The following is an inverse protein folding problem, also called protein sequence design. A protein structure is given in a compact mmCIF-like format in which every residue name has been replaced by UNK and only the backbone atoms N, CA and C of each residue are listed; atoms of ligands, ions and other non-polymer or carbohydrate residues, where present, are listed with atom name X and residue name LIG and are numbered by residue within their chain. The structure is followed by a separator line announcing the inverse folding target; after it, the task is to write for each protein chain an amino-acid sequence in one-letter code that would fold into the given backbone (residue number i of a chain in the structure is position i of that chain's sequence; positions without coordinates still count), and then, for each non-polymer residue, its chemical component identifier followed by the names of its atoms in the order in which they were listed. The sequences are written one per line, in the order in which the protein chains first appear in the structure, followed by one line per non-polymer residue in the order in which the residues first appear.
data_IF_444479020678
#
_entry.id   IF_444479020678
#
_cell.length_a   1.000
_cell.length_b   1.000
_cell.length_c   1.000
_cell.angle_alpha   90.00
_cell.angle_beta   90.00
_cell.angle_gamma   90.00
#
_symmetry.space_group_name_H-M   'P 1'
#
loop_
_entity.id
_entity.type
_entity.pdbx_description
1 polymer ?
#
# COMPACT_ATOMS: atom_id res chain seq x y z
N UNK A 1 55.82 -4.12 13.65
CA UNK A 1 55.43 -5.42 12.50
C UNK A 1 54.34 -4.69 11.73
N UNK A 2 53.64 -5.45 12.54
CA UNK A 2 52.09 -5.76 11.82
C UNK A 2 51.11 -4.55 12.10
N UNK A 3 51.21 -3.50 13.02
CA UNK A 3 50.86 -2.16 12.83
C UNK A 3 51.53 -0.79 11.85
N UNK A 4 52.85 -1.59 11.61
CA UNK A 4 53.97 -0.86 10.75
C UNK A 4 53.22 -0.88 9.15
N UNK A 5 53.19 -1.97 9.33
CA UNK A 5 52.87 -2.72 7.95
C UNK A 5 51.19 -1.88 7.59
N UNK A 6 50.01 -2.05 8.46
CA UNK A 6 49.07 -1.06 8.38
C UNK A 6 49.35 0.35 8.14
N UNK A 7 50.15 1.18 8.60
CA UNK A 7 50.15 2.73 8.36
C UNK A 7 50.82 2.73 7.22
N UNK A 8 51.97 1.87 6.61
CA UNK A 8 52.41 1.83 5.20
C UNK A 8 51.35 1.70 3.86
N UNK A 9 50.43 1.34 4.75
CA UNK A 9 49.74 0.87 3.62
C UNK A 9 48.35 1.72 3.59
N UNK A 10 47.68 2.18 4.69
CA UNK A 10 47.06 3.52 4.46
C UNK A 10 47.62 4.72 3.90
N UNK A 11 48.91 4.98 4.21
CA UNK A 11 49.70 6.46 4.07
C UNK A 11 49.67 5.95 2.35
N UNK A 12 50.36 5.05 1.76
CA UNK A 12 50.19 4.23 0.13
C UNK A 12 48.85 4.55 -0.41
N UNK A 13 47.67 4.43 -0.16
CA UNK A 13 46.47 4.50 -0.41
C UNK A 13 45.78 6.39 -0.30
N UNK A 14 46.60 7.21 0.47
CA UNK A 14 46.45 8.72 0.48
C UNK A 14 47.42 8.87 -0.57
N UNK A 15 48.45 8.87 -0.99
CA UNK A 15 49.18 8.69 -2.00
C UNK A 15 48.45 8.71 -3.22
N UNK A 16 47.97 7.45 -3.52
CA UNK A 16 47.38 7.35 -4.55
C UNK A 16 46.00 8.31 -4.52
N UNK A 17 45.24 8.83 -3.71
CA UNK A 17 44.32 8.99 -3.57
C UNK A 17 44.12 10.49 -4.46
N UNK A 18 45.47 10.95 -3.94
CA UNK A 18 46.01 12.57 -3.66
C UNK A 18 47.02 12.60 -5.60
N UNK A 19 47.11 11.54 -6.07
CA UNK A 19 47.94 11.78 -7.05
C UNK A 19 46.68 11.70 -8.10
N UNK A 20 45.88 10.81 -7.82
CA UNK A 20 44.41 10.52 -9.01
C UNK A 20 43.69 12.21 -8.33
N UNK A 21 43.68 12.72 -7.67
CA UNK A 21 43.01 13.79 -7.18
C UNK A 21 43.73 15.64 -8.10
N UNK A 22 45.23 15.09 -7.87
CA UNK A 22 45.92 16.46 -9.05
C UNK A 22 46.11 16.16 -9.83
N UNK A 23 45.35 14.67 -10.95
CA UNK A 23 45.42 14.78 -12.05
C UNK A 23 44.69 15.27 -13.23
N UNK A 24 45.23 15.89 -14.34
CA UNK A 24 44.13 16.74 -15.08
C UNK A 24 43.60 15.64 -16.03
N UNK A 25 44.07 14.47 -16.50
CA UNK A 25 43.68 13.55 -16.79
C UNK A 25 43.69 12.22 -15.57
N UNK A 26 42.80 12.18 -15.33
CA UNK A 26 42.68 10.56 -14.44
C UNK A 26 42.57 9.17 -15.34
N UNK A 27 42.01 9.49 -16.72
CA UNK A 27 41.99 8.21 -17.41
C UNK A 27 43.55 7.41 -17.39
N UNK A 28 44.76 8.35 -17.17
CA UNK A 28 46.29 7.87 -17.53
C UNK A 28 46.30 6.63 -15.91
N UNK A 29 45.86 7.12 -15.09
CA UNK A 29 46.06 6.25 -13.93
C UNK A 29 45.30 4.91 -13.29
N UNK A 30 44.91 4.22 -14.39
CA UNK A 30 44.29 3.10 -14.32
C UNK A 30 44.39 2.48 -13.44
N UNK A 31 46.05 2.12 -13.72
CA UNK A 31 46.70 1.32 -12.60
C UNK A 31 46.65 1.51 -11.15
N UNK A 32 46.77 3.20 -10.46
CA UNK A 32 46.71 4.02 -9.48
C UNK A 32 44.84 3.20 -8.48
N UNK A 33 44.16 3.47 -9.49
CA UNK A 33 42.67 3.09 -9.07
C UNK A 33 42.63 1.81 -9.37
N UNK A 34 43.32 0.92 -9.82
CA UNK A 34 43.24 -0.48 -9.09
C UNK A 34 43.77 -0.80 -8.52
N UNK A 35 45.10 -0.40 -7.31
CA UNK A 35 45.49 -0.52 -6.73
C UNK A 35 44.70 -0.15 -5.20
N UNK A 36 43.75 1.25 -5.36
CA UNK A 36 42.63 1.39 -4.26
C UNK A 36 41.97 0.46 -4.45
N UNK A 37 41.10 0.10 -5.26
CA UNK A 37 40.12 -1.06 -5.84
C UNK A 37 40.55 -3.05 -5.29
N UNK A 38 42.35 -3.47 -5.24
CA UNK A 38 42.63 -4.19 -4.51
C UNK A 38 43.01 -4.18 -2.95
N UNK A 39 43.00 -2.69 -2.32
CA UNK A 39 43.55 -2.50 -1.06
C UNK A 39 41.58 -3.02 -0.50
N UNK A 40 40.70 -3.57 -1.17
CA UNK A 40 39.81 -4.15 -0.20
C UNK A 40 40.07 -5.79 0.06
N UNK A 41 40.46 -6.33 -0.40
CA UNK A 41 41.39 -7.58 0.13
C UNK A 41 42.57 -7.92 0.99
N UNK A 42 43.16 -6.48 1.28
CA UNK A 42 44.07 -6.16 2.48
C UNK A 42 43.49 -6.62 3.63
N UNK A 43 44.46 -6.58 5.04
CA UNK A 43 43.98 -6.91 6.06
C UNK A 43 43.58 -5.72 7.00
N UNK A 44 44.54 -4.79 6.59
CA UNK A 44 44.08 -3.67 7.44
C UNK A 44 42.20 -2.87 7.45
N UNK A 45 41.74 -2.88 8.19
CA UNK A 45 40.54 -2.17 8.41
C UNK A 45 40.45 -0.54 7.99
N UNK A 46 41.50 -0.39 8.68
CA UNK A 46 41.46 1.64 8.16
C UNK A 46 41.99 1.43 6.74
N UNK A 47 42.62 0.77 6.08
CA UNK A 47 42.79 0.82 4.52
C UNK A 47 41.44 0.38 3.72
N UNK A 48 40.45 -0.71 3.99
CA UNK A 48 39.58 -0.54 3.78
C UNK A 48 38.59 0.30 3.44
N UNK A 49 38.64 1.05 4.99
CA UNK A 49 38.37 1.82 5.05
C UNK A 49 38.37 3.16 3.91
N UNK A 50 39.05 3.70 3.63
CA UNK A 50 39.61 4.53 2.88
C UNK A 50 39.71 4.29 1.41
N UNK A 51 39.56 2.87 1.23
CA UNK A 51 38.95 2.32 0.09
C UNK A 51 37.92 2.89 -0.53
N UNK A 52 36.93 2.32 0.71
CA UNK A 52 35.25 2.51 0.45
C UNK A 52 35.05 3.72 0.26
N UNK A 53 36.03 4.82 0.73
CA UNK A 53 35.82 6.08 0.13
C UNK A 53 36.28 6.28 -0.92
N UNK A 54 37.71 5.92 -1.20
CA UNK A 54 38.29 6.35 -2.78
C UNK A 54 37.66 6.09 -4.09
N UNK A 55 37.34 4.73 -3.77
CA UNK A 55 36.82 3.63 -4.75
C UNK A 55 35.34 4.48 -5.79
N UNK A 56 34.75 4.76 -5.25
CA UNK A 56 33.17 5.78 -5.27
C UNK A 56 33.42 7.15 -6.09
N UNK A 57 34.36 7.57 -4.75
CA UNK A 57 34.84 9.31 -5.81
C UNK A 57 35.60 9.09 -6.87
N UNK A 58 36.30 8.05 -7.51
CA UNK A 58 36.94 8.04 -8.92
C UNK A 58 36.52 7.54 -9.67
N UNK A 59 34.98 6.73 -9.31
CA UNK A 59 34.82 5.61 -10.15
C UNK A 59 34.50 6.11 -11.82
N UNK A 60 33.90 7.44 -12.15
CA UNK A 60 33.39 7.64 -13.27
C UNK A 60 34.27 7.89 -14.33
N UNK A 61 35.74 8.25 -13.48
CA UNK A 61 36.89 8.58 -14.58
C UNK A 61 37.27 7.19 -14.91
N UNK A 62 37.05 6.21 -14.44
CA UNK A 62 37.46 4.79 -14.89
C UNK A 62 36.00 3.64 -15.47
N UNK A 63 35.51 3.73 -16.29
CA UNK A 63 34.43 2.82 -16.93
C UNK A 63 35.20 1.85 -16.96
N UNK A 64 36.11 1.11 -17.92
CA UNK A 64 36.41 -0.51 -17.95
C UNK A 64 37.12 -0.87 -16.82
N UNK A 65 36.90 0.05 -15.61
CA UNK A 65 37.05 -0.81 -14.13
C UNK A 65 35.46 -0.94 -13.60
N UNK A 66 34.68 -0.44 -13.90
CA UNK A 66 33.59 0.01 -13.34
C UNK A 66 33.31 -1.70 -12.49
N UNK A 67 32.85 -2.72 -13.19
CA UNK A 67 32.56 -3.81 -12.96
C UNK A 67 33.24 -4.41 -11.50
N UNK A 68 34.37 -4.06 -11.30
CA UNK A 68 35.65 -4.76 -10.36
C UNK A 68 35.44 -3.87 -9.43
N UNK A 69 35.43 -2.56 -9.28
CA UNK A 69 34.84 -1.38 -8.25
C UNK A 69 33.32 -1.34 -7.61
N UNK A 70 32.78 -2.05 -8.24
CA UNK A 70 31.31 -2.48 -8.16
C UNK A 70 31.61 -3.52 -7.24
N UNK A 71 32.33 -4.72 -7.90
CA UNK A 71 32.34 -6.02 -6.69
C UNK A 71 32.99 -5.67 -5.43
N UNK A 72 34.13 -5.06 -5.01
CA UNK A 72 35.28 -4.36 -4.39
C UNK A 72 34.19 -3.82 -3.48
N UNK A 73 32.74 -2.89 -4.04
CA UNK A 73 31.83 -2.10 -2.61
C UNK A 73 31.07 -2.92 -2.31
N UNK A 74 30.76 -4.09 -3.38
CA UNK A 74 29.49 -4.92 -2.40
C UNK A 74 30.25 -6.05 -1.42
N UNK A 75 31.52 -6.40 -2.09
CA UNK A 75 32.63 -7.15 -0.91
C UNK A 75 32.60 -6.23 0.43
N UNK A 76 32.36 -5.08 0.78
CA UNK A 76 32.98 -4.06 1.50
C UNK A 76 31.35 -3.85 2.49
N UNK A 77 30.55 -4.36 2.03
CA UNK A 77 28.94 -3.99 2.48
C UNK A 77 28.84 -5.13 3.64
N UNK A 78 29.24 -6.39 2.73
CA UNK A 78 29.18 -7.83 3.45
C UNK A 78 30.37 -8.15 4.47
N UNK A 79 31.01 -7.01 5.02
CA UNK A 79 32.13 -7.36 5.77
C UNK A 79 31.80 -7.11 7.55
N UNK A 80 32.54 -7.78 8.16
CA UNK A 80 31.74 -7.75 9.87
C UNK A 80 32.23 -6.61 10.35
N UNK A 81 33.38 -5.06 9.58
CA UNK A 81 33.28 -4.53 10.84
C UNK A 81 32.49 -2.90 10.08
N UNK A 82 31.82 -3.02 10.99
CA UNK A 82 30.56 -1.55 10.88
C UNK A 82 30.85 -0.82 10.40
N UNK A 83 32.06 -0.19 10.84
CA UNK A 83 32.66 0.82 10.41
C UNK A 83 33.92 1.25 8.41
N UNK A 84 33.75 -0.21 8.54
CA UNK A 84 33.80 -0.65 6.70
C UNK A 84 32.25 -0.50 5.83
N UNK A 85 31.31 -1.38 6.78
CA UNK A 85 29.89 -1.46 6.10
C UNK A 85 29.77 -0.32 5.81
N UNK A 86 29.42 1.13 6.35
CA UNK A 86 29.03 1.95 6.71
C UNK A 86 29.69 3.19 5.64
N UNK A 87 31.11 2.80 5.32
CA UNK A 87 31.83 4.03 4.35
C UNK A 87 31.07 3.46 3.11
N UNK A 88 31.41 2.09 2.83
CA UNK A 88 30.48 1.44 1.15
C UNK A 88 29.20 1.67 1.26
N UNK A 89 28.52 1.73 2.42
CA UNK A 89 26.65 2.46 2.39
C UNK A 89 26.81 3.88 1.72
N UNK A 90 27.99 4.80 2.17
CA UNK A 90 27.86 6.24 2.19
C UNK A 90 28.18 6.34 0.79
N UNK A 91 28.73 5.33 0.14
CA UNK A 91 30.01 5.34 -1.21
C UNK A 91 28.93 5.03 -2.21
N UNK A 92 27.81 4.06 -1.85
CA UNK A 92 27.09 3.59 -3.11
C UNK A 92 26.59 4.55 -3.85
N UNK A 93 25.83 5.73 -3.48
CA UNK A 93 24.98 6.66 -4.40
C UNK A 93 26.08 7.51 -5.11
N UNK A 94 27.40 7.55 -4.91
CA UNK A 94 27.89 8.37 -5.84
C UNK A 94 28.46 7.36 -7.29
N UNK A 95 28.41 5.38 -7.29
CA UNK A 95 28.64 5.15 -8.34
C UNK A 95 26.61 4.90 -8.85
N UNK A 96 25.87 5.40 -8.29
CA UNK A 96 24.34 5.13 -8.84
C UNK A 96 24.04 5.90 -10.39
N UNK A 97 25.06 6.43 -11.28
CA UNK A 97 25.51 6.90 -12.42
C UNK A 97 25.03 6.54 -13.37
N UNK A 98 25.05 5.32 -13.54
CA UNK A 98 24.70 4.10 -14.60
C UNK A 98 23.65 3.45 -13.72
N UNK A 99 22.51 3.28 -14.60
CA UNK A 99 21.06 3.01 -14.69
C UNK A 99 21.10 1.67 -14.20
N UNK A 100 21.87 0.86 -15.06
CA UNK A 100 22.04 -0.82 -14.54
C UNK A 100 22.62 -0.88 -12.82
N UNK A 101 23.85 0.04 -12.16
CA UNK A 101 23.88 0.07 -11.07
C UNK A 101 23.08 -0.02 -10.10
N UNK A 102 22.79 1.37 -10.23
CA UNK A 102 21.24 1.58 -9.49
C UNK A 102 19.87 0.62 -8.77
N UNK A 103 19.34 -0.11 -9.76
CA UNK A 103 18.96 -1.06 -9.27
C UNK A 103 19.44 -2.05 -8.33
N UNK A 104 20.69 -2.56 -8.46
CA UNK A 104 21.37 -3.83 -7.85
C UNK A 104 21.57 -2.87 -6.25
N UNK A 105 21.92 -1.50 -6.32
CA UNK A 105 22.19 -0.92 -5.04
C UNK A 105 20.81 -0.87 -4.40
N UNK A 106 20.27 -0.21 -4.96
CA UNK A 106 18.89 -0.35 -4.68
C UNK A 106 18.23 -1.75 -3.80
N UNK A 107 18.45 -2.42 -4.56
CA UNK A 107 18.41 -3.87 -3.93
C UNK A 107 18.82 -4.09 -2.85
N UNK A 108 20.27 -4.23 -2.81
CA UNK A 108 21.29 -4.45 -1.69
C UNK A 108 21.23 -3.36 -0.64
N UNK A 109 21.01 -2.25 -0.80
CA UNK A 109 20.28 -0.98 0.72
C UNK A 109 19.06 -1.77 1.10
N UNK A 110 18.57 -2.09 0.26
CA UNK A 110 16.86 -2.68 0.71
C UNK A 110 17.28 -3.26 1.82
N UNK A 111 18.18 -4.67 1.51
CA UNK A 111 18.11 -5.91 2.23
C UNK A 111 18.97 -5.51 3.77
N UNK A 112 19.75 -3.91 3.61
CA UNK A 112 20.16 -3.64 4.64
C UNK A 112 19.42 -2.58 5.75
N UNK A 113 18.04 -2.62 5.77
CA UNK A 113 17.09 -1.97 6.21
C UNK A 113 17.13 -2.72 7.20
N UNK A 114 17.29 -4.21 7.43
CA UNK A 114 17.07 -4.73 8.26
C UNK A 114 18.09 -4.92 9.97
N UNK A 115 19.15 -4.07 9.32
CA UNK A 115 20.93 -3.88 10.00
C UNK A 115 20.05 -3.33 12.01
N UNK A 116 20.34 -3.91 12.81
CA UNK A 116 19.77 -3.70 14.19
C UNK A 116 20.69 -2.76 14.41
N UNK A 117 21.75 -2.39 14.13
CA UNK A 117 22.49 -1.51 14.27
C UNK A 117 22.29 0.42 13.75
N UNK A 118 21.68 1.02 14.53
CA UNK A 118 20.99 2.51 14.17
C UNK A 118 22.09 3.45 13.34
N UNK A 119 23.12 3.29 13.71
CA UNK A 119 24.03 4.03 12.49
C UNK A 119 24.10 4.02 11.66
N UNK A 120 24.02 2.40 11.45
CA UNK A 120 24.40 1.67 10.22
C UNK A 120 23.09 2.18 9.09
N UNK A 121 21.84 1.95 9.91
CA UNK A 121 20.51 1.78 9.60
C UNK A 121 19.99 3.54 9.27
N UNK A 122 20.61 4.38 9.41
CA UNK A 122 20.96 5.73 9.34
C UNK A 122 21.61 5.63 8.31
N UNK A 123 23.07 5.49 8.15
CA UNK A 123 23.20 5.29 6.52
C UNK A 123 22.73 4.91 5.81
N UNK A 124 21.70 3.53 5.54
CA UNK A 124 21.39 3.17 4.75
C UNK A 124 20.10 4.08 4.10
N UNK A 125 19.53 4.81 5.21
CA UNK A 125 18.21 5.92 4.51
C UNK A 125 19.00 6.68 4.22
N UNK A 126 19.88 7.39 4.66
CA UNK A 126 20.53 8.45 3.64
C UNK A 126 21.12 7.87 2.18
N UNK A 127 21.24 7.12 2.20
CA UNK A 127 21.93 6.36 0.52
C UNK A 127 20.47 6.06 -0.16
N UNK A 128 20.16 5.64 0.35
CA UNK A 128 18.60 4.76 0.01
C UNK A 128 17.78 6.76 -1.04
N UNK A 129 17.46 7.31 0.14
CA UNK A 129 17.34 8.32 -0.12
C UNK A 129 18.20 9.59 -1.41
N UNK A 130 19.18 9.26 -1.28
CA UNK A 130 20.38 9.76 -2.24
C UNK A 130 19.95 9.66 -3.70
N UNK A 131 20.41 8.03 -3.63
CA UNK A 131 19.56 7.24 -5.03
C UNK A 131 17.77 7.32 -5.61
N UNK A 132 17.55 7.78 -4.58
CA UNK A 132 15.70 7.53 -4.72
C UNK A 132 16.03 9.14 -5.68
N UNK A 133 16.73 10.15 -5.40
CA UNK A 133 16.66 11.41 -6.06
C UNK A 133 17.30 11.48 -7.71
N UNK A 134 18.37 10.48 -7.80
CA UNK A 134 19.17 10.15 -8.70
C UNK A 134 17.76 9.76 -9.92
N UNK A 135 17.66 8.86 -9.76
CA UNK A 135 16.39 7.75 -10.33
C UNK A 135 15.83 6.99 -9.41
N UNK A 136 14.36 7.62 -9.49
CA UNK A 136 13.43 7.18 -8.82
C UNK A 136 12.91 5.93 -9.38
N UNK A 137 13.04 5.76 -10.48
CA UNK A 137 12.17 4.37 -11.12
C UNK A 137 12.89 2.98 -10.59
N UNK A 138 14.17 3.15 -10.69
CA UNK A 138 15.33 2.30 -10.99
C UNK A 138 15.56 1.53 -9.63
N UNK A 139 15.40 2.75 -8.66
CA UNK A 139 15.84 2.71 -7.15
C UNK A 139 14.11 2.11 -5.91
N UNK A 140 13.44 2.39 -6.72
CA UNK A 140 11.91 2.15 -5.84
C UNK A 140 11.42 0.74 -6.39
N UNK A 141 12.08 0.48 -7.90
CA UNK A 141 11.23 -1.00 -8.52
C UNK A 141 11.79 -2.21 -7.93
N UNK A 142 13.33 -2.06 -7.42
CA UNK A 142 13.94 -3.47 -6.57
C UNK A 142 13.03 -3.56 -5.05
N UNK A 143 12.98 -2.11 -4.44
CA UNK A 143 12.05 -2.30 -3.05
C UNK A 143 10.99 -2.88 -3.47
N UNK A 144 9.89 -2.28 -4.18
CA UNK A 144 8.64 -3.27 -4.19
C UNK A 144 8.51 -4.47 -4.85
N UNK A 145 9.60 -4.93 -5.39
CA UNK A 145 9.90 -6.46 -5.90
C UNK A 145 9.84 -6.90 -4.61
N UNK A 146 10.69 -6.55 -3.35
CA UNK A 146 10.98 -7.36 -2.14
C UNK A 146 9.42 -7.49 -1.59
N UNK A 147 8.73 -6.07 -1.50
CA UNK A 147 7.08 -5.84 -1.10
C UNK A 147 6.37 -7.35 -1.59
N UNK A 148 6.35 -7.56 -3.11
CA UNK A 148 5.64 -7.79 -4.22
C UNK A 148 5.74 -9.68 -3.37
N UNK A 149 7.00 -9.83 -3.26
CA UNK A 149 7.32 -10.87 -2.86
C UNK A 149 7.44 -11.92 -1.47
N UNK A 150 7.02 -10.63 -0.82
CA UNK A 150 6.54 -10.90 0.47
C UNK A 150 7.95 -11.50 1.52
N UNK A 151 8.86 -10.63 0.65
CA UNK A 151 10.22 -11.19 1.43
C UNK A 151 10.50 -10.45 3.47
N UNK A 152 11.37 -11.30 3.91
CA UNK A 152 11.43 -11.23 4.85
C UNK A 152 11.80 -9.30 5.71
N UNK A 153 12.28 -8.80 4.39
CA UNK A 153 12.36 -7.34 4.52
C UNK A 153 11.20 -6.44 4.39
N UNK A 154 10.21 -6.99 3.71
CA UNK A 154 8.89 -6.10 3.57
C UNK A 154 8.68 -5.04 4.12
N UNK A 155 8.61 -5.56 5.59
CA UNK A 155 7.87 -4.63 6.65
C UNK A 155 8.70 -3.87 6.66
N UNK A 156 10.14 -3.67 6.50
CA UNK A 156 11.30 -2.46 7.13
C UNK A 156 10.75 -1.16 5.78
N UNK A 157 11.22 -1.98 4.60
CA UNK A 157 10.88 -1.48 3.25
C UNK A 157 9.65 -0.30 3.01
N UNK A 158 8.30 -1.05 3.76
CA UNK A 158 6.96 0.10 4.02
C UNK A 158 7.03 0.90 4.79
N UNK A 159 7.72 0.52 5.87
CA UNK A 159 7.95 1.57 6.92
C UNK A 159 8.79 2.41 6.33
N UNK A 160 9.90 2.23 5.55
CA UNK A 160 11.13 3.21 5.11
C UNK A 160 10.06 4.14 3.91
N UNK A 161 9.22 3.65 3.39
CA UNK A 161 8.45 4.54 2.03
C UNK A 161 7.37 5.16 3.06
N UNK A 162 6.81 4.65 3.85
CA UNK A 162 6.03 5.56 5.13
C UNK A 162 6.56 7.14 5.27
N UNK A 163 8.09 6.48 5.45
CA UNK A 163 8.72 7.87 6.58
C UNK A 163 8.95 8.48 5.93
N UNK A 164 9.84 7.99 5.17
CA UNK A 164 10.92 8.58 4.53
C UNK A 164 10.39 9.30 2.51
N UNK A 165 10.15 8.43 1.96
CA UNK A 165 9.80 8.59 0.65
C UNK A 165 8.22 9.04 0.73
N UNK A 166 7.24 8.99 0.78
CA UNK A 166 6.10 9.37 0.53
C UNK A 166 5.70 10.77 1.17
N UNK A 167 6.38 11.14 2.28
CA UNK A 167 6.77 12.65 2.69
C UNK A 167 7.21 13.78 1.71
N UNK A 168 7.84 12.76 0.36
CA UNK A 168 8.58 13.70 -0.11
C UNK A 168 8.61 13.26 -1.82
N UNK A 169 7.63 12.90 -1.73
CA UNK A 169 6.51 12.44 -3.29
C UNK A 169 6.53 13.58 -3.92
N UNK A 170 6.12 14.57 -3.59
CA UNK A 170 5.78 16.02 -4.34
C UNK A 170 7.23 16.84 -4.91
N UNK A 171 8.51 16.50 -4.17
CA UNK A 171 9.99 16.14 -4.48
C UNK A 171 10.28 15.82 -5.62
N UNK A 172 10.20 14.40 -5.43
CA UNK A 172 10.48 12.90 -5.92
C UNK A 172 10.12 12.59 -7.21
N UNK A 173 8.56 12.59 -7.13
CA UNK A 173 7.38 12.39 -8.38
C UNK A 173 7.24 13.42 -9.62
N UNK A 174 8.48 12.67 -9.81
CA UNK A 174 8.37 13.96 -11.26
C UNK A 174 9.00 13.21 -12.93
N UNK A 175 8.23 13.78 -13.74
CA UNK A 175 7.05 14.26 -13.91
C UNK A 175 5.55 13.36 -13.16
N UNK A 176 4.67 14.33 -12.61
CA UNK A 176 3.79 13.94 -11.36
C UNK A 176 2.69 12.61 -11.92
N UNK A 177 2.43 12.99 -12.97
CA UNK A 177 1.00 12.17 -13.43
C UNK A 177 1.77 10.61 -13.58
N UNK A 178 2.95 10.48 -14.11
CA UNK A 178 3.41 9.56 -14.78
C UNK A 178 3.94 9.04 -13.96
N UNK A 179 5.03 9.65 -12.74
CA UNK A 179 5.68 8.81 -11.90
C UNK A 179 4.83 8.62 -10.58
N UNK A 180 3.89 8.96 -10.29
CA UNK A 180 2.44 8.67 -9.41
C UNK A 180 1.88 7.29 -10.22
N UNK A 181 1.69 7.42 -11.10
CA UNK A 181 1.33 6.09 -12.30
C UNK A 181 2.14 5.05 -11.68
N UNK A 182 3.55 5.16 -11.85
CA UNK A 182 4.22 3.85 -11.56
C UNK A 182 4.18 3.40 -10.38
N UNK A 183 4.08 4.49 -9.43
CA UNK A 183 3.94 4.05 -7.90
C UNK A 183 2.80 3.45 -8.28
N UNK A 184 1.45 3.71 -8.47
CA UNK A 184 0.42 2.92 -8.67
C UNK A 184 0.27 1.55 -8.62
N UNK A 185 0.86 1.47 -10.16
CA UNK A 185 1.20 -0.05 -11.09
C UNK A 185 1.88 -0.82 -9.43
N UNK A 186 3.04 -0.21 -9.04
CA UNK A 186 3.72 -1.03 -8.08
C UNK A 186 3.01 -1.80 -6.84
N UNK A 187 1.98 -0.53 -6.29
CA UNK A 187 1.72 -0.77 -5.29
C UNK A 187 0.38 -2.09 -5.37
N UNK A 188 -0.25 -1.77 -6.76
CA UNK A 188 -1.18 -2.99 -6.81
C UNK A 188 -0.97 -3.96 -7.10
N UNK A 189 0.51 -4.83 -7.69
CA UNK A 189 1.49 -5.81 -7.62
C UNK A 189 1.35 -6.23 -6.00
N UNK A 190 1.76 -5.11 -5.38
CA UNK A 190 2.11 -5.56 -3.82
C UNK A 190 0.58 -5.65 -2.63
N UNK A 191 -0.48 -5.59 -3.07
CA UNK A 191 -1.49 -5.77 -2.07
C UNK A 191 -2.02 -7.04 -2.33
N UNK A 192 -1.70 -7.85 -3.27
CA UNK A 192 -2.32 -9.34 -3.73
C UNK A 192 -2.31 -10.37 -2.33
N UNK A 193 -1.35 -10.11 -1.54
CA UNK A 193 -1.02 -11.03 -0.18
C UNK A 193 -0.30 -9.88 0.88
N UNK A 194 -1.43 -9.25 1.53
CA UNK A 194 -1.53 -8.33 2.47
C UNK A 194 -1.97 -8.57 3.38
N UNK A 195 -1.48 -8.31 5.27
CA UNK A 195 -2.62 -7.95 6.05
C UNK A 195 -3.52 -6.46 6.41
N UNK A 196 -4.32 -7.13 7.01
CA UNK A 196 -5.10 -5.12 6.98
C UNK A 196 -4.79 -4.05 7.47
N UNK A 197 -3.99 -4.18 8.25
CA UNK A 197 -2.73 -3.17 8.54
C UNK A 197 -1.95 -2.52 7.13
N UNK A 198 -1.08 -3.35 6.56
CA UNK A 198 -0.54 -3.05 5.41
C UNK A 198 -1.14 -2.64 4.42
N UNK A 199 -2.74 -3.28 4.28
CA UNK A 199 -3.42 -2.60 3.03
C UNK A 199 -4.01 -1.45 3.65
N UNK A 200 -4.24 -1.08 5.27
CA UNK A 200 -4.48 0.60 5.20
C UNK A 200 -3.27 1.46 4.27
N UNK A 201 -1.96 0.88 4.93
CA UNK A 201 -1.03 1.73 4.60
C UNK A 201 -1.26 1.88 2.99
N UNK A 202 -0.67 0.71 2.36
CA UNK A 202 -1.16 1.05 0.74
C UNK A 202 -2.38 1.98 0.35
N UNK A 203 -3.14 1.84 0.58
CA UNK A 203 -4.55 2.92 0.67
C UNK A 203 -4.52 4.04 1.03
N UNK A 204 -3.51 4.30 2.39
CA UNK A 204 -3.24 5.32 2.52
C UNK A 204 -2.33 6.25 1.44
N UNK A 205 -1.53 5.74 1.33
CA UNK A 205 -0.24 5.47 -0.21
C UNK A 205 -0.96 6.48 -1.36
N UNK A 206 -1.93 5.30 -1.75
CA UNK A 206 -2.52 5.80 -3.29
C UNK A 206 -3.31 6.85 -2.89
N UNK A 207 -4.02 7.28 -2.22
CA UNK A 207 -5.22 8.29 -1.58
C UNK A 207 -4.00 9.50 -1.33
N UNK A 208 -2.85 9.65 -1.17
CA UNK A 208 -1.73 10.38 -0.94
C UNK A 208 -1.47 11.10 -2.33
N UNK A 209 -1.85 10.57 -3.45
CA UNK A 209 -1.41 10.62 -4.93
C UNK A 209 -2.36 11.67 -5.31
N UNK A 210 -1.74 12.91 -6.13
CA UNK A 210 -2.52 13.83 -7.17
C UNK A 210 -3.41 13.20 -8.06
N UNK A 211 -2.87 12.33 -8.76
CA UNK A 211 -4.39 11.25 -9.67
C UNK A 211 -5.45 10.56 -8.69
N UNK A 212 -5.17 10.46 -7.57
CA UNK A 212 -6.45 10.07 -6.55
C UNK A 212 -6.95 11.13 -5.59
N UNK A 213 -6.29 12.53 -5.43
CA UNK A 213 -6.53 13.93 -4.77
C UNK A 213 -8.06 14.20 -4.94
N UNK A 214 -8.38 15.15 -4.74
CA UNK A 214 -9.27 16.16 -4.06
C UNK A 214 -9.87 16.72 -5.33
N UNK A 215 -8.91 16.59 -6.54
CA UNK A 215 -9.68 17.11 -8.04
C UNK A 215 -9.73 16.32 -8.84
N UNK A 216 -9.60 14.92 -8.66
CA UNK A 216 -9.00 13.47 -9.61
C UNK A 216 -10.70 13.58 -10.17
N UNK A 217 -10.82 12.76 -11.38
CA UNK A 217 -11.80 12.21 -12.13
C UNK A 217 -12.27 11.24 -11.69
N UNK A 218 -13.81 11.12 -11.88
CA UNK A 218 -14.60 9.46 -11.20
C UNK A 218 -13.69 8.28 -11.47
N UNK A 219 -12.85 8.04 -12.73
CA UNK A 219 -12.53 6.92 -13.14
C UNK A 219 -10.92 6.70 -12.22
N UNK A 220 -10.73 7.60 -11.55
CA UNK A 220 -9.91 7.08 -10.18
C UNK A 220 -10.08 6.78 -9.21
N UNK A 221 -11.49 7.37 -8.79
CA UNK A 221 -11.48 6.82 -7.61
C UNK A 221 -12.78 5.37 -7.98
N UNK A 222 -12.86 4.71 -9.42
CA UNK A 222 -13.47 3.66 -9.55
C UNK A 222 -12.07 2.53 -9.86
N UNK A 223 -10.97 2.90 -10.07
CA UNK A 223 -9.36 2.35 -10.21
C UNK A 223 -9.22 2.20 -8.45
N UNK A 224 -9.41 2.83 -7.48
CA UNK A 224 -9.28 2.73 -5.98
C UNK A 224 -10.71 1.91 -5.90
N UNK A 225 -11.65 1.79 -5.89
CA UNK A 225 -12.57 0.76 -5.52
C UNK A 225 -12.59 -0.63 -6.41
N UNK A 226 -12.06 -0.69 -7.28
CA UNK A 226 -12.21 -2.04 -7.64
C UNK A 226 -10.54 -2.67 -6.90
N UNK A 227 -9.36 -2.09 -6.69
CA UNK A 227 -8.34 -2.51 -5.47
C UNK A 227 -9.13 -2.96 -4.28
N UNK A 228 -10.09 -2.24 -3.75
CA UNK A 228 -10.74 -2.92 -2.23
C UNK A 228 -11.57 -3.94 -2.48
N UNK A 229 -12.62 -3.92 -3.48
CA UNK A 229 -13.42 -4.57 -4.04
C UNK A 229 -12.20 -5.98 -4.32
N UNK A 230 -11.16 -6.59 -4.86
CA UNK A 230 -10.41 -7.27 -5.00
C UNK A 230 -10.24 -7.69 -3.58
N UNK A 231 -9.79 -7.19 -2.88
CA UNK A 231 -9.33 -7.10 -1.33
C UNK A 231 -10.06 -7.82 -0.55
N UNK A 232 -11.54 -7.86 -0.92
CA UNK A 232 -13.03 -7.65 0.13
C UNK A 232 -13.22 -9.41 -0.59
N UNK A 233 -12.74 -9.73 -1.64
CA UNK A 233 -13.55 -10.90 -2.66
C UNK A 233 -14.99 -10.96 -2.41
N UNK A 234 -15.35 -10.04 -3.20
CA UNK A 234 -16.77 -10.07 -3.36
C UNK A 234 -17.79 -11.03 -3.98
N UNK A 235 -16.26 -12.34 -4.36
CA UNK A 235 -17.50 -13.51 -5.47
C UNK A 235 -17.15 -14.08 -4.15
N UNK A 236 -16.30 -14.49 -3.25
CA UNK A 236 -16.26 -15.79 -2.20
C UNK A 236 -17.66 -15.69 -1.88
N UNK A 237 -18.14 -17.46 -1.27
CA UNK A 237 -19.04 -17.30 -0.19
C UNK A 237 -18.82 -17.00 1.17
N UNK A 238 -19.54 -16.50 1.49
CA UNK A 238 -19.42 -15.72 3.10
C UNK A 238 -19.53 -17.09 4.12
N UNK A 239 -18.47 -17.08 5.08
CA UNK A 239 -18.36 -17.86 5.78
C UNK A 239 -18.99 -17.25 7.23
N UNK A 240 -19.61 -17.79 7.90
CA UNK A 240 -19.34 -17.00 9.60
C UNK A 240 -18.59 -17.27 10.21
N UNK A 241 -18.00 -18.53 9.87
CA UNK A 241 -17.37 -19.08 11.36
C UNK A 241 -15.87 -18.53 10.55
N UNK A 242 -15.76 -18.16 9.53
CA UNK A 242 -14.09 -17.07 9.24
C UNK A 242 -14.53 -15.69 9.98
N UNK A 243 -13.83 -15.26 10.94
CA UNK A 243 -14.38 -14.00 11.63
C UNK A 243 -13.18 -13.06 11.07
N UNK A 244 -12.27 -13.63 10.55
CA UNK A 244 -10.97 -13.02 9.50
C UNK A 244 -11.36 -11.99 8.27
N UNK A 245 -12.40 -13.44 7.72
CA UNK A 245 -13.42 -12.94 6.59
C UNK A 245 -14.64 -11.89 6.69
N UNK A 246 -14.93 -11.64 7.93
CA UNK A 246 -16.23 -10.66 8.41
C UNK A 246 -15.33 -9.54 8.72
N UNK A 247 -14.27 -9.31 9.57
CA UNK A 247 -13.51 -8.44 9.56
C UNK A 247 -12.46 -7.85 8.51
N UNK A 248 -12.32 -8.31 7.82
CA UNK A 248 -11.89 -8.09 6.22
C UNK A 248 -12.77 -7.04 5.48
N UNK A 249 -14.45 -7.77 5.00
CA UNK A 249 -15.41 -6.90 4.58
C UNK A 249 -15.75 -6.02 5.55
N UNK A 250 -15.83 -5.74 6.62
CA UNK A 250 -16.22 -4.86 7.33
C UNK A 250 -15.04 -3.41 6.93
N UNK A 251 -13.78 -3.97 7.15
CA UNK A 251 -13.00 -2.81 7.44
C UNK A 251 -12.53 -2.55 5.65
N UNK A 252 -12.64 -3.22 4.42
CA UNK A 252 -12.47 -3.26 3.31
C UNK A 252 -13.97 -2.04 3.23
N UNK A 253 -15.45 -2.00 3.53
CA UNK A 253 -16.36 -1.00 3.42
C UNK A 253 -16.18 0.28 4.06
N UNK A 254 -15.87 0.31 5.17
CA UNK A 254 -14.78 0.99 5.80
C UNK A 254 -14.24 2.16 5.03
N UNK A 255 -13.23 1.54 4.56
CA UNK A 255 -12.49 2.03 3.35
C UNK A 255 -12.86 2.72 2.06
N UNK A 256 -14.17 2.29 1.92
CA UNK A 256 -14.35 1.98 0.17
C UNK A 256 -15.43 3.91 0.70
N UNK A 257 -16.37 3.93 1.51
CA UNK A 257 -16.69 4.61 1.73
C UNK A 257 -16.40 6.22 1.75
N UNK A 258 -15.11 7.02 1.77
CA UNK A 258 -14.56 8.02 1.37
C UNK A 258 -14.54 7.95 -0.57
N UNK A 259 -14.61 6.89 -1.19
CA UNK A 259 -14.21 6.59 -2.25
C UNK A 259 -15.95 7.13 -2.80
N UNK A 260 -17.05 6.21 -2.42
CA UNK A 260 -18.42 6.52 -2.50
C UNK A 260 -18.98 8.02 -2.43
N UNK A 261 -18.66 8.61 -1.52
CA UNK A 261 -18.39 10.04 -1.86
C UNK A 261 -17.94 10.43 -2.79
N UNK A 262 -17.11 9.96 -3.20
CA UNK A 262 -16.36 11.04 -4.76
C UNK A 262 -16.78 10.31 -5.75
N UNK A 263 -18.34 9.70 -6.04
CA UNK A 263 -19.16 9.02 -6.84
C UNK A 263 -18.66 7.46 -7.63
N UNK A 264 -17.94 6.75 -6.74
CA UNK A 264 -17.49 5.14 -6.99
C UNK A 264 -18.92 4.56 -6.85
N UNK A 265 -19.21 3.31 -7.26
CA UNK A 265 -19.88 2.65 -7.19
C UNK A 265 -20.05 1.89 -5.86
N UNK A 266 -21.41 1.75 -4.98
CA UNK A 266 -21.31 0.87 -3.85
C UNK A 266 -22.10 -0.58 -4.48
N UNK A 267 -22.06 -0.57 -5.22
CA UNK A 267 -23.53 -1.83 -5.83
C UNK A 267 -22.67 -3.16 -5.51
N UNK A 268 -21.52 -3.59 -5.83
CA UNK A 268 -21.02 -4.80 -5.37
C UNK A 268 -20.79 -5.12 -4.00
N UNK A 269 -20.78 -4.24 -2.98
CA UNK A 269 -20.58 -4.66 -1.57
C UNK A 269 -21.94 -4.96 -1.37
N UNK A 270 -23.16 -3.83 -1.74
CA UNK A 270 -24.17 -3.73 -0.86
C UNK A 270 -24.54 -5.01 -1.56
N UNK A 271 -24.82 -5.52 -3.05
CA UNK A 271 -25.32 -6.72 -3.33
C UNK A 271 -24.37 -7.73 -2.62
N UNK A 272 -23.26 -7.93 -2.18
CA UNK A 272 -22.80 -9.28 -1.73
C UNK A 272 -23.15 -9.11 0.04
N UNK A 273 -23.71 -7.94 0.23
CA UNK A 273 -24.23 -7.75 1.93
C UNK A 273 -25.86 -8.68 1.51
N UNK A 274 -26.52 -8.06 0.48
CA UNK A 274 -27.95 -9.05 0.76
C UNK A 274 -27.84 -10.44 0.13
N UNK A 275 -26.86 -10.71 -0.38
CA UNK A 275 -26.81 -12.46 -1.22
C UNK A 275 -26.72 -13.20 0.06
N UNK A 276 -25.05 -12.70 0.28
CA UNK A 276 -24.25 -13.69 1.22
C UNK A 276 -24.45 -13.39 2.50
N UNK A 277 -24.73 -12.06 3.27
CA UNK A 277 -24.34 -12.04 4.43
C UNK A 277 -25.73 -11.76 5.14
N UNK A 278 -26.97 -10.90 4.61
CA UNK A 278 -28.06 -11.04 5.42
C UNK A 278 -28.75 -12.40 5.73
N UNK A 279 -28.65 -14.10 4.47
CA UNK A 279 -29.33 -15.02 4.61
C UNK A 279 -28.56 -16.03 5.72
N UNK A 280 -27.30 -15.23 6.62
CA UNK A 280 -26.65 -15.22 7.30
C UNK A 280 -26.25 -15.05 8.67
N UNK A 281 -27.08 -13.86 8.63
CA UNK A 281 -26.57 -12.32 9.56
C UNK A 281 -27.03 -13.24 11.16
N UNK A 282 -28.21 -14.26 11.65
CA UNK A 282 -28.34 -14.26 12.33
C UNK A 282 -27.06 -15.70 13.51
N UNK A 283 -26.55 -16.14 11.89
CA UNK A 283 -25.02 -16.75 12.61
C UNK A 283 -23.86 -16.11 12.95
N UNK A 284 -23.96 -14.50 12.73
CA UNK A 284 -22.67 -14.16 12.72
C UNK A 284 -22.71 -13.69 14.49
N UNK A 285 -21.38 -13.81 14.82
CA UNK A 285 -21.18 -13.56 16.02
C UNK A 285 -21.63 -12.28 16.57
N UNK A 286 -22.42 -12.01 17.65
CA UNK A 286 -22.66 -10.68 18.52
C UNK A 286 -22.26 -9.65 18.19
N UNK A 287 -20.93 -9.80 18.71
CA UNK A 287 -19.83 -8.40 18.28
C UNK A 287 -19.96 -7.71 17.50
N UNK A 288 -19.98 -8.40 16.11
CA UNK A 288 -19.82 -8.04 14.38
C UNK A 288 -21.09 -7.86 13.87
N UNK A 289 -22.00 -8.23 14.48
CA UNK A 289 -23.69 -7.68 13.80
C UNK A 289 -23.53 -6.15 13.88
N UNK A 290 -23.88 -5.59 14.74
CA UNK A 290 -23.48 -4.28 14.87
C UNK A 290 -22.63 -3.47 13.93
N UNK A 291 -21.06 -3.34 13.97
CA UNK A 291 -20.33 -3.11 12.65
C UNK A 291 -20.70 -3.31 11.68
N UNK A 292 -21.24 -4.58 11.26
CA UNK A 292 -21.77 -5.01 9.88
C UNK A 292 -22.74 -3.82 9.59
N UNK A 293 -23.83 -3.60 10.38
CA UNK A 293 -25.00 -2.72 10.56
C UNK A 293 -24.47 -1.23 9.95
N UNK A 294 -23.61 -0.88 10.65
CA UNK A 294 -22.77 0.80 10.36
C UNK A 294 -22.19 0.43 9.50
N UNK A 295 -22.06 -0.48 8.55
CA UNK A 295 -21.15 -0.46 7.07
C UNK A 295 -22.33 -0.23 6.48
N UNK A 296 -23.70 -0.33 6.62
CA UNK A 296 -24.48 -0.41 5.80
C UNK A 296 -25.11 1.10 5.62
N UNK A 297 -24.92 1.35 7.13
CA UNK A 297 -26.11 2.55 7.47
C UNK A 297 -24.97 3.39 6.91
N UNK A 298 -23.67 3.89 6.99
CA UNK A 298 -23.06 4.63 6.58
C UNK A 298 -22.77 4.75 4.94
N UNK A 299 -23.08 3.48 4.20
CA UNK A 299 -23.21 3.30 2.66
C UNK A 299 -24.67 3.82 2.30
N UNK A 300 -25.66 3.99 2.91
CA UNK A 300 -26.58 3.70 2.46
C UNK A 300 -27.06 5.36 1.36
N UNK A 301 -26.29 6.38 2.03
CA UNK A 301 -26.55 7.63 1.60
C UNK A 301 -26.26 7.82 -0.11
N UNK A 302 -24.97 6.50 -0.62
CA UNK A 302 -24.22 6.31 -1.18
C UNK A 302 -24.85 5.63 -2.79
N UNK A 303 -26.27 4.86 -2.04
CA UNK A 303 -26.92 3.51 -3.00
C UNK A 303 -27.30 4.28 -4.03
N UNK A 304 -27.65 3.55 -5.25
CA UNK A 304 -28.10 4.25 -6.20
C UNK A 304 -29.77 3.83 -6.25
N UNK A 305 -30.66 3.71 -7.28
CA UNK A 305 -32.01 3.73 -6.86
C UNK A 305 -32.03 2.34 -7.37
N UNK A 306 -31.32 1.32 -8.05
CA UNK A 306 -31.22 0.16 -8.32
C UNK A 306 -30.95 -0.88 -7.10
N UNK A 307 -29.69 -0.45 -7.14
CA UNK A 307 -29.05 -0.96 -5.10
C UNK A 307 -29.97 -1.05 -4.38
N UNK A 308 -30.64 0.40 -3.90
CA UNK A 308 -31.91 0.36 -2.96
C UNK A 308 -33.52 -0.65 -2.93
N UNK A 309 -33.48 -0.60 -4.34
CA UNK A 309 -34.61 -1.89 -4.84
C UNK A 309 -34.15 -2.92 -4.25
N UNK A 310 -32.85 -3.28 -4.30
CA UNK A 310 -32.52 -4.96 -3.71
C UNK A 310 -32.25 -4.98 -2.39
N UNK A 311 -32.15 -3.84 -2.34
CA UNK A 311 -31.11 -3.95 -0.49
C UNK A 311 -32.58 -3.86 0.48
N UNK A 312 -33.73 -3.10 0.36
CA UNK A 312 -34.76 -2.57 0.97
C UNK A 312 -35.55 -3.91 1.39
N UNK A 313 -36.02 -4.93 0.75
CA UNK A 313 -36.49 -5.59 1.61
C UNK A 313 -35.46 -6.39 2.24
N UNK A 314 -34.20 -6.84 2.45
CA UNK A 314 -33.63 -7.30 3.05
C UNK A 314 -33.15 -6.34 4.16
N UNK A 315 -33.36 -4.93 4.39
CA UNK A 315 -33.32 -4.27 5.32
C UNK A 315 -34.49 -4.31 6.21
N UNK A 316 -35.74 -4.49 5.82
CA UNK A 316 -37.29 -4.48 6.10
C UNK A 316 -37.31 -5.51 6.90
N UNK A 317 -36.97 -6.54 6.19
CA UNK A 317 -36.88 -7.74 7.08
C UNK A 317 -35.79 -8.14 7.83
N UNK A 318 -34.76 -7.39 8.35
CA UNK A 318 -34.10 -6.96 9.08
C UNK A 318 -35.07 -6.36 10.67
N UNK A 319 -35.47 -4.96 9.76
CA UNK A 319 -36.48 -4.38 10.74
C UNK A 319 -37.60 -5.11 11.98
N UNK A 320 -37.99 -5.67 10.80
CA UNK A 320 -39.11 -6.44 11.76
C UNK A 320 -38.84 -7.58 12.29
N UNK A 321 -37.73 -8.02 12.44
CA UNK A 321 -37.49 -8.92 13.68
C UNK A 321 -36.74 -8.08 14.62
N UNK A 322 -35.77 -7.14 14.42
CA UNK A 322 -35.40 -6.50 15.32
C UNK A 322 -36.20 -5.17 16.08
N UNK A 323 -37.42 -4.98 15.17
CA UNK A 323 -38.02 -4.07 16.12
C UNK A 323 -39.75 -4.57 15.73
N UNK A 324 -40.21 -5.72 16.23
CA UNK A 324 -41.01 -6.38 16.39
C UNK A 324 -42.07 -5.15 16.35
N UNK A 325 -43.56 -5.68 16.43
CA UNK A 325 -44.86 -4.84 16.69
C UNK A 325 -45.36 -5.26 17.44
N UNK A 326 -44.86 -6.13 18.42
CA UNK A 326 -45.55 -6.47 19.80
C UNK A 326 -44.51 -5.94 20.70
N UNK A 327 -44.81 -5.15 21.77
CA UNK A 327 -43.97 -5.18 23.04
C UNK A 327 -43.03 -6.26 23.21
N UNK A 328 -41.24 -5.76 22.99
CA UNK A 328 -40.00 -6.58 23.64
C UNK A 328 -39.30 -5.98 24.59
N UNK A 329 -39.25 -6.49 25.30
CA UNK A 329 -38.10 -5.85 26.89
C UNK A 329 -36.95 -5.47 26.26
N UNK A 330 -35.91 -6.41 25.69
CA UNK A 330 -34.81 -6.42 25.27
C UNK A 330 -34.80 -5.98 23.48
N UNK A 331 -35.28 -4.87 23.19
CA UNK A 331 -34.81 -4.35 21.58
C UNK A 331 -33.06 -3.80 21.36
N UNK A 332 -32.37 -4.31 21.06
CA UNK A 332 -30.93 -3.29 20.37
C UNK A 332 -31.62 -2.52 19.59
N UNK A 333 -31.49 -1.10 20.34
CA UNK A 333 -31.76 0.37 19.84
C UNK A 333 -30.85 0.60 18.57
N UNK A 334 -29.39 0.14 19.01
CA UNK A 334 -28.26 0.39 18.17
C UNK A 334 -28.29 -0.28 16.63
N UNK A 335 -28.98 -1.83 16.72
CA UNK A 335 -29.29 -2.20 15.46
C UNK A 335 -30.32 -1.34 14.64
N UNK A 336 -31.24 -1.36 15.40
CA UNK A 336 -32.50 -0.77 14.89
C UNK A 336 -32.59 1.03 14.23
N UNK A 337 -31.52 1.74 15.23
CA UNK A 337 -30.91 2.76 14.18
C UNK A 337 -30.11 2.66 13.06
N UNK A 338 -29.46 1.84 13.24
CA UNK A 338 -28.64 1.65 11.98
C UNK A 338 -29.74 1.32 10.72
N UNK A 339 -30.38 0.11 10.86
CA UNK A 339 -31.22 -0.42 9.78
C UNK A 339 -32.92 0.15 9.74
N UNK A 340 -33.10 1.56 10.56
CA UNK A 340 -33.72 2.91 10.01
C UNK A 340 -33.30 3.83 9.22
N UNK A 341 -32.05 4.17 10.09
CA UNK A 341 -31.02 5.34 8.91
C UNK A 341 -30.69 4.46 7.43
N UNK A 342 -30.84 3.01 7.24
CA UNK A 342 -30.73 2.58 6.04
C UNK A 342 -31.63 2.81 5.68
N UNK A 343 -33.03 2.27 6.23
CA UNK A 343 -34.55 2.32 5.45
C UNK A 343 -34.77 4.05 4.84
N UNK A 344 -34.37 4.77 5.61
CA UNK A 344 -34.70 6.29 5.70
C UNK A 344 -34.06 6.16 3.98
N UNK A 345 -32.85 6.47 4.24
CA UNK A 345 -32.10 6.93 2.59
C UNK A 345 -32.48 5.90 1.49
N UNK A 346 -32.77 4.74 1.83
CA UNK A 346 -33.37 3.35 0.23
C UNK A 346 -34.88 3.90 0.27
N UNK A 347 -35.37 4.23 1.08
CA UNK A 347 -37.03 4.31 0.85
C UNK A 347 -37.43 5.85 0.11
N UNK A 348 -36.02 6.78 0.21
CA UNK A 348 -37.08 7.85 -0.73
C UNK A 348 -36.89 7.69 -2.38
N UNK A 349 -35.87 7.15 -2.66
CA UNK A 349 -35.40 6.61 -3.56
C UNK A 349 -36.05 5.93 -4.38
N UNK A 350 -37.08 5.21 -4.00
CA UNK A 350 -37.40 3.93 -3.93
C UNK A 350 -39.08 4.27 -3.75
N UNK A 351 -39.71 4.82 -4.24
CA UNK A 351 -41.07 4.71 -3.22
C UNK A 351 -42.36 4.01 -3.65
N UNK A 352 -41.90 3.12 -5.16
CA UNK A 352 -42.90 2.46 -5.50
C UNK A 352 -42.64 0.99 -4.67
N UNK A 353 -41.39 0.81 -4.84
CA UNK A 353 -40.52 -0.18 -3.88
C UNK A 353 -41.07 -0.04 -2.25
N UNK A 354 -41.00 0.76 -1.67
CA UNK A 354 -40.96 1.52 -0.40
C UNK A 354 -42.66 0.72 -0.52
N UNK A 355 -43.71 1.63 -0.98
CA UNK A 355 -45.11 1.77 -0.61
C UNK A 355 -45.64 0.31 -0.70
N UNK A 356 -45.11 -0.52 -1.93
CA UNK A 356 -45.12 -1.72 -2.11
C UNK A 356 -45.08 -2.71 -0.31
N UNK A 357 -43.63 -2.47 -0.12
CA UNK A 357 -42.82 -2.99 1.20
C UNK A 357 -43.98 -2.38 2.64
N UNK A 358 -44.66 -1.27 2.30
CA UNK A 358 -45.24 -0.99 3.84
C UNK A 358 -47.17 -1.17 3.33
N UNK A 359 -47.62 -1.94 2.56
CA UNK A 359 -48.48 -2.52 2.17
C UNK A 359 -49.41 -1.49 1.54
N UNK A 360 -48.86 -0.31 0.70
CA UNK A 360 -49.62 0.64 0.04
C UNK A 360 -49.56 0.40 -1.63
N UNK A 361 -50.83 -0.28 -2.15
CA UNK A 361 -50.70 -0.50 -3.58
C UNK A 361 -51.09 0.93 -4.04
N UNK A 362 -50.33 1.69 -4.90
CA UNK A 362 -50.61 2.72 -5.99
C UNK A 362 -50.94 2.61 -7.25
N UNK A 363 -52.31 2.48 -7.50
CA UNK A 363 -51.86 2.50 -8.91
C UNK A 363 -52.36 3.93 -9.66
N UNK A 364 -51.12 4.18 -10.09
CA UNK A 364 -51.11 5.58 -11.21
C UNK A 364 -51.06 5.43 -12.43
N UNK A 365 -51.01 4.21 -12.80
CA UNK A 365 -50.77 3.49 -14.71
C UNK A 365 -49.33 4.17 -15.00
N UNK A 366 -48.54 4.35 -14.18
CA UNK A 366 -47.01 4.73 -15.27
C UNK A 366 -46.79 3.26 -15.14
N UNK A 367 -45.50 3.37 -16.39
CA UNK A 367 -44.32 2.30 -16.45
C UNK A 367 -43.77 1.39 -15.36
N UNK A 368 -43.92 2.56 -14.20
CA UNK A 368 -42.98 2.35 -12.81
C UNK A 368 -43.84 1.21 -12.34
N UNK A 369 -45.35 1.17 -12.64
CA UNK A 369 -46.41 0.20 -11.58
C UNK A 369 -46.54 -0.88 -12.13
N UNK A 370 -45.99 -1.21 -13.38
CA UNK A 370 -45.86 -2.57 -13.97
C UNK A 370 -44.50 -3.40 -13.81
N UNK A 371 -43.81 -2.54 -12.93
CA UNK A 371 -42.33 -3.70 -12.69
C UNK A 371 -42.79 -4.95 -11.84
N UNK A 372 -43.80 -5.30 -11.23
CA UNK A 372 -43.89 -6.43 -10.61
C UNK A 372 -43.36 -6.97 -9.68
N UNK A 373 -43.53 -5.78 -8.65
CA UNK A 373 -42.69 -5.84 -7.54
C UNK A 373 -43.85 -6.07 -6.47
N UNK A 374 -44.01 -7.79 -6.68
CA UNK A 374 -44.95 -7.76 -5.49
C UNK A 374 -44.61 -8.25 -4.37
N UNK A 375 -44.45 -7.79 -3.32
CA UNK A 375 -43.76 -8.33 -1.94
C UNK A 375 -44.97 -8.62 -0.90
N UNK A 376 -45.93 -8.61 -1.67
CA UNK A 376 -47.05 -9.58 -0.61
C UNK A 376 -47.11 -10.79 0.31
N UNK A 377 -46.03 -11.50 -0.01
CA UNK A 377 -45.27 -12.76 0.92
C UNK A 377 -44.79 -11.86 2.12
N UNK A 378 -43.94 -10.64 1.87
CA UNK A 378 -43.37 -10.52 2.99
C UNK A 378 -44.34 -9.50 4.30
N UNK A 379 -45.48 -9.56 3.99
CA UNK A 379 -46.41 -8.08 4.86
C UNK A 379 -47.58 -8.59 4.87
N UNK A 380 -48.29 -10.47 4.96
CA UNK A 380 -49.53 -10.96 5.33
C UNK A 380 -49.95 -10.16 7.05
N UNK A 381 -49.25 -9.78 7.90
CA UNK A 381 -49.23 -9.25 9.04
C UNK A 381 -49.86 -7.92 8.96
N UNK A 382 -49.96 -6.88 7.78
CA UNK A 382 -50.37 -5.64 7.67
C UNK A 382 -51.79 -5.43 6.67
N UNK A 383 -51.85 -6.46 5.91
CA UNK A 383 -52.94 -7.51 5.18
C UNK A 383 -54.13 -7.66 6.54
N UNK A 384 -53.75 -7.95 7.11
CA UNK A 384 -54.37 -9.36 8.42
C UNK A 384 -55.02 -7.49 9.34
N UNK A 385 -55.90 -6.84 9.07
CA UNK A 385 -56.81 -5.55 9.27
C UNK A 385 -57.84 -5.71 10.01
#
# INVERSE_FOLDING_TARGET
MAADADAAEVERLYELGERLSSAKDKSELAADYEAIIAAVKGQSVKAKQLAAQLIPRFFRSFPALATRAMSAMFDLVDMEELAIRIQAIRGFPLLGKDTEFVSKIADVLGQLLTSEENVERDAVHKALMSLIREDVKNSLQPLFKHVEQGSEIREKIICFLRDKVFPLKAELLKPQAEMERFITDLVKKSVQDVTGSEFELFMGFLRSLSIFGDSAPRESFQELIEIIQAQADLNSQFNVSDIDHIERWISCMYMALPIFMRGASASKFLNYFVKQIVPAFEKIPEEKKLDLLKTIASSSPYATAQDSRQLLPSVVQLLNKYMPGKKVDDINHNYVECLLYTYHHLAHKTPNTTNSLCGYKIVTGQPSDRLGEDFTEHYKDFTER
#
